data_IF_992376514138
#
_entry.id   IF_992376514138
#
_cell.length_a   1.000
_cell.length_b   1.000
_cell.length_c   1.000
_cell.angle_alpha   90.00
_cell.angle_beta   90.00
_cell.angle_gamma   90.00
#
_symmetry.space_group_name_H-M   'P 1'
#
loop_
_entity.id
_entity.type
_entity.pdbx_description
1 polymer ?
#
# COMPACT_ATOMS: atom_id res chain seq x y z
N UNK A 1 14.76 8.46 10.59
CA UNK A 1 15.10 6.60 10.18
C UNK A 1 14.12 5.64 11.36
N UNK A 2 13.27 5.45 10.95
CA UNK A 2 12.70 4.41 12.78
C UNK A 2 13.47 3.10 11.98
N UNK A 3 14.30 3.09 13.74
CA UNK A 3 15.14 1.56 13.43
C UNK A 3 14.21 0.44 14.41
N UNK A 4 13.86 -0.18 13.56
CA UNK A 4 13.29 -1.29 14.24
C UNK A 4 14.16 -2.30 14.45
N UNK A 5 14.36 -3.09 15.45
CA UNK A 5 15.39 -4.51 15.63
C UNK A 5 14.50 -5.33 14.27
N UNK A 6 15.28 -6.41 13.70
CA UNK A 6 15.42 -7.43 12.64
C UNK A 6 13.99 -8.47 13.10
N UNK A 7 14.07 -8.74 14.46
CA UNK A 7 12.85 -9.86 14.94
C UNK A 7 11.46 -8.71 14.52
N UNK A 8 11.30 -7.73 14.77
CA UNK A 8 10.02 -6.39 14.49
C UNK A 8 9.77 -6.48 12.93
N UNK A 9 10.69 -6.35 12.13
CA UNK A 9 10.92 -6.32 10.97
C UNK A 9 10.32 -7.36 10.31
N UNK A 10 10.61 -8.33 10.61
CA UNK A 10 10.43 -9.73 9.99
C UNK A 10 8.65 -9.86 11.04
N UNK A 11 8.37 -10.13 11.77
CA UNK A 11 7.22 -9.86 12.36
C UNK A 11 6.05 -8.43 11.34
N UNK A 12 6.60 -7.62 11.35
CA UNK A 12 5.79 -6.65 10.64
C UNK A 12 5.70 -7.51 8.78
N UNK A 13 6.99 -7.01 8.55
CA UNK A 13 6.82 -8.15 7.15
C UNK A 13 5.72 -9.46 7.08
N UNK A 14 5.71 -10.04 7.69
CA UNK A 14 4.73 -11.35 8.53
C UNK A 14 3.15 -10.89 8.30
N UNK A 15 2.90 -9.39 8.67
CA UNK A 15 1.75 -9.27 9.42
C UNK A 15 1.05 -8.33 7.85
N UNK A 16 2.33 -7.61 7.55
CA UNK A 16 2.33 -6.99 6.09
C UNK A 16 1.79 -7.76 4.83
N UNK A 17 2.19 -9.20 4.80
CA UNK A 17 2.00 -10.18 3.89
C UNK A 17 0.56 -10.74 3.88
N UNK A 18 0.19 -11.50 5.63
CA UNK A 18 -0.93 -11.85 5.57
C UNK A 18 -1.63 -10.74 5.14
N UNK A 19 -1.68 -9.56 5.78
CA UNK A 19 -2.88 -8.66 5.86
C UNK A 19 -2.95 -8.29 4.06
N UNK A 20 -1.98 -8.58 3.07
CA UNK A 20 -2.30 -8.37 1.82
C UNK A 20 -2.92 -9.50 1.06
N UNK A 21 -2.91 -10.69 1.66
CA UNK A 21 -3.65 -12.33 1.31
C UNK A 21 -4.90 -11.93 1.64
N UNK A 22 -5.72 -11.40 2.39
CA UNK A 22 -6.61 -11.37 3.46
C UNK A 22 -7.62 -10.18 2.76
N UNK A 23 -6.91 -9.12 2.41
CA UNK A 23 -7.78 -8.15 1.44
C UNK A 23 -7.90 -8.32 0.09
N UNK A 24 -6.52 -8.69 -0.23
CA UNK A 24 -6.56 -8.77 -1.80
C UNK A 24 -7.09 -9.65 -2.72
N UNK A 25 -7.13 -11.13 -1.69
CA UNK A 25 -8.20 -12.12 -2.17
C UNK A 25 -9.51 -11.68 -1.72
N UNK A 26 -10.61 -12.42 -2.89
CA UNK A 26 -12.11 -11.82 -2.76
C UNK A 26 -12.59 -13.69 -2.04
N UNK A 27 -11.45 -13.63 -1.26
CA UNK A 27 -11.86 -15.56 -0.36
C UNK A 27 -12.55 -14.93 0.89
N UNK A 28 -12.36 -13.79 1.52
CA UNK A 28 -13.01 -13.11 2.39
C UNK A 28 -13.75 -12.31 2.34
N UNK A 29 -14.72 -11.95 0.74
CA UNK A 29 -15.31 -10.99 0.45
C UNK A 29 -16.76 -10.86 1.24
N UNK A 30 -16.89 -11.62 1.74
CA UNK A 30 -18.12 -12.05 3.27
C UNK A 30 -18.08 -10.37 3.97
N UNK A 31 -16.60 -10.08 4.21
CA UNK A 31 -16.66 -9.13 5.04
C UNK A 31 -16.56 -7.73 3.97
N UNK A 32 -15.93 -7.81 3.19
CA UNK A 32 -16.32 -6.80 2.33
C UNK A 32 -15.37 -5.44 2.28
N UNK A 33 -14.35 -6.00 2.94
CA UNK A 33 -12.85 -5.48 3.27
C UNK A 33 -12.04 -4.46 2.00
N UNK A 34 -12.37 -3.20 2.39
CA UNK A 34 -10.88 -2.54 0.97
C UNK A 34 -9.74 -3.30 0.56
N UNK A 35 -9.08 -3.22 -0.59
CA UNK A 35 -7.80 -3.58 -0.49
C UNK A 35 -7.07 -3.27 0.32
N UNK A 36 -5.80 -3.92 0.80
CA UNK A 36 -4.72 -2.78 1.57
C UNK A 36 -3.71 -2.58 1.07
N UNK A 37 -4.07 -3.33 -0.35
CA UNK A 37 -2.44 -3.41 -1.10
C UNK A 37 -1.93 -2.15 -0.96
N UNK A 38 -2.45 -1.20 -1.36
CA UNK A 38 -1.75 0.21 -1.39
C UNK A 38 -1.04 0.86 -0.39
N UNK A 39 -1.73 0.57 1.00
CA UNK A 39 -1.01 0.83 2.23
C UNK A 39 -0.05 -0.40 2.58
N UNK A 40 0.07 -1.62 2.09
CA UNK A 40 1.27 -2.28 2.38
C UNK A 40 2.53 -2.13 1.96
N UNK A 41 2.53 -1.63 0.63
CA UNK A 41 3.54 -1.31 0.29
C UNK A 41 4.34 0.21 0.66
N UNK A 42 3.48 0.94 1.29
CA UNK A 42 3.42 1.80 1.76
C UNK A 42 4.53 1.69 2.98
N UNK A 43 3.60 1.05 3.65
CA UNK A 43 4.48 0.89 4.63
C UNK A 43 5.43 -0.60 5.12
N UNK A 44 5.57 -1.17 4.16
CA UNK A 44 6.86 -2.12 3.50
C UNK A 44 7.40 -1.20 3.36
N UNK A 45 7.69 0.08 2.79
CA UNK A 45 8.95 0.77 2.70
C UNK A 45 9.12 2.41 4.13
N UNK A 46 8.04 2.09 4.43
CA UNK A 46 7.98 2.57 5.87
C UNK A 46 9.40 1.61 7.22
N UNK A 47 8.79 0.39 7.56
CA UNK A 47 8.97 -0.11 8.78
C UNK A 47 10.21 -1.37 8.23
N UNK A 48 10.20 -1.86 6.84
CA UNK A 48 11.27 -2.85 6.34
C UNK A 48 11.99 -2.51 5.92
N UNK A 49 13.57 -3.30 6.23
CA UNK A 49 14.56 -2.44 5.56
C UNK A 49 14.84 -2.88 4.80
N UNK A 50 15.22 -4.81 4.34
CA UNK A 50 15.21 -5.02 3.54
C UNK A 50 14.61 -5.25 1.80
N UNK A 51 15.34 -4.69 0.64
CA UNK A 51 14.86 -4.29 -0.19
C UNK A 51 14.20 -5.50 -1.29
N UNK A 52 14.51 -6.91 -0.66
CA UNK A 52 13.84 -7.83 -1.36
C UNK A 52 12.50 -7.76 -1.05
N UNK A 53 12.08 -7.50 -0.18
CA UNK A 53 10.46 -7.56 0.68
C UNK A 53 9.65 -6.79 -0.76
N UNK A 54 9.67 -5.89 -1.39
CA UNK A 54 9.21 -5.30 -2.72
C UNK A 54 9.05 -6.43 -3.37
N UNK A 55 9.63 -6.89 -4.26
CA UNK A 55 9.73 -7.96 -5.34
C UNK A 55 8.86 -8.97 -4.40
N UNK A 56 9.30 -9.45 -2.99
CA UNK A 56 8.45 -10.52 -2.65
C UNK A 56 6.65 -10.00 -2.50
N UNK A 57 6.37 -9.21 -1.84
CA UNK A 57 4.79 -8.63 -1.89
C UNK A 57 4.30 -8.55 -3.32
N UNK A 58 4.63 -7.84 -4.12
CA UNK A 58 4.55 -8.07 -5.59
C UNK A 58 4.50 -9.22 -6.13
N UNK A 59 5.04 -10.37 -5.91
CA UNK A 59 4.87 -12.06 -6.10
C UNK A 59 3.71 -12.27 -5.61
N UNK A 60 3.43 -12.21 -3.93
CA UNK A 60 2.19 -12.58 -3.39
C UNK A 60 1.29 -11.67 -3.98
N UNK A 61 0.76 -10.82 -4.10
CA UNK A 61 0.21 -9.76 -4.73
C UNK A 61 -0.09 -10.37 -5.92
N UNK A 62 0.17 -10.66 -7.22
CA UNK A 62 0.13 -11.50 -8.28
C UNK A 62 -0.22 -12.32 -8.14
N UNK A 63 0.35 -13.78 -7.41
CA UNK A 63 0.10 -14.88 -7.27
C UNK A 63 -1.45 -15.34 -6.74
N UNK A 64 -2.06 -14.32 -5.94
CA UNK A 64 -3.31 -13.61 -5.03
C UNK A 64 -4.36 -13.54 -6.24
N UNK A 65 -3.82 -12.28 -7.52
CA UNK A 65 -5.08 -12.47 -8.75
C UNK A 65 -4.99 -13.09 -9.19
N UNK A 66 -3.87 -14.02 -9.70
CA UNK A 66 -4.09 -15.56 -10.45
C UNK A 66 -5.12 -16.50 -10.11
N UNK A 67 -4.85 -16.59 -8.35
CA UNK A 67 -5.76 -17.62 -7.54
C UNK A 67 -7.32 -17.23 -8.17
N UNK A 68 -7.11 -15.91 -7.79
CA UNK A 68 -8.60 -15.71 -7.70
C UNK A 68 -9.41 -15.33 -8.72
N UNK A 69 -8.84 -15.67 -10.48
CA UNK A 69 -9.09 -15.62 -12.02
C UNK A 69 -9.19 -17.51 -11.71
N UNK A 70 -8.23 -18.28 -11.75
CA UNK A 70 -8.86 -19.76 -11.90
C UNK A 70 -9.63 -20.32 -10.95
N UNK A 71 -9.58 -19.79 -9.37
CA UNK A 71 -10.22 -20.54 -8.81
C UNK A 71 -11.39 -19.85 -7.84
N UNK A 72 -11.62 -18.51 -8.02
CA UNK A 72 -12.21 -17.94 -7.55
C UNK A 72 -13.55 -17.23 -8.31
N UNK A 73 -13.28 -17.51 -9.52
CA UNK A 73 -14.00 -16.92 -10.82
C UNK A 73 -14.00 -15.74 -11.19
N UNK A 74 -12.92 -14.76 -10.49
CA UNK A 74 -13.21 -13.87 -10.79
C UNK A 74 -12.71 -13.49 -12.41
N UNK A 75 -13.36 -12.08 -13.00
CA UNK A 75 -12.98 -11.54 -14.41
C UNK A 75 -11.61 -11.31 -14.74
N UNK A 76 -11.05 -12.04 -15.53
CA UNK A 76 -9.63 -11.45 -16.16
C UNK A 76 -9.29 -10.41 -16.62
N UNK A 77 -10.24 -9.02 -16.37
CA UNK A 77 -10.73 -7.85 -17.38
C UNK A 77 -9.32 -7.04 -17.12
N UNK A 78 -8.95 -7.34 -15.48
CA UNK A 78 -7.39 -6.86 -15.29
C UNK A 78 -6.61 -7.07 -16.01
N UNK A 79 -6.47 -8.09 -16.35
CA UNK A 79 -5.30 -9.13 -16.66
C UNK A 79 -5.23 -8.33 -18.00
N UNK A 80 -3.92 -7.60 -18.50
CA UNK A 80 -3.51 -6.74 -19.87
C UNK A 80 -2.19 -7.02 -19.44
N UNK A 81 -1.56 -6.42 -20.87
CA UNK A 81 -0.35 -5.59 -20.98
C UNK A 81 -0.01 -4.54 -19.46
N UNK A 82 -0.71 -3.84 -19.26
CA UNK A 82 -0.87 -2.35 -18.37
C UNK A 82 -0.74 -3.55 -17.34
N UNK A 83 -0.87 -4.43 -16.59
CA UNK A 83 -0.50 -5.46 -15.22
C UNK A 83 0.69 -4.94 -14.75
N UNK A 84 1.54 -4.52 -15.86
CA UNK A 84 3.19 -4.65 -15.24
C UNK A 84 2.91 -3.00 -14.71
N UNK A 85 2.40 -2.05 -15.82
CA UNK A 85 2.18 -0.66 -14.79
C UNK A 85 1.63 -0.58 -13.16
N UNK A 86 1.73 -1.99 -12.63
CA UNK A 86 1.42 -1.90 -11.09
C UNK A 86 2.72 -2.13 -10.32
N UNK A 87 4.08 -2.70 -11.19
CA UNK A 87 5.37 -2.25 -10.48
C UNK A 87 5.88 -0.95 -10.38
N UNK A 88 5.76 0.15 -11.38
CA UNK A 88 6.09 1.27 -11.05
C UNK A 88 5.41 2.04 -9.94
N UNK A 89 3.71 1.79 -10.05
CA UNK A 89 2.41 1.96 -9.02
C UNK A 89 2.51 1.72 -7.61
N UNK A 90 3.18 0.19 -7.53
CA UNK A 90 3.33 -0.39 -6.08
C UNK A 90 5.37 0.48 -5.99
N UNK A 91 6.35 0.54 -6.66
CA UNK A 91 6.88 1.03 -6.33
C UNK A 91 6.76 2.41 -6.05
N UNK A 92 6.40 3.77 -5.98
CA UNK A 92 5.86 4.79 -5.65
C UNK A 92 5.52 5.23 -4.13
N UNK A 93 4.77 4.03 -4.07
CA UNK A 93 4.64 4.21 -2.14
C UNK A 93 5.32 3.30 -1.67
N UNK A 94 6.28 2.34 -1.71
CA UNK A 94 7.02 1.82 -1.63
C UNK A 94 8.17 3.24 -0.98
N UNK A 95 8.58 3.58 -2.21
CA UNK A 95 9.45 4.80 -2.13
C UNK A 95 8.80 6.02 -1.08
N UNK A 96 7.46 6.48 -1.56
CA UNK A 96 6.96 7.40 -0.42
C UNK A 96 7.18 6.90 1.19
N UNK A 97 6.91 5.69 1.22
CA UNK A 97 6.92 5.43 3.06
C UNK A 97 8.68 5.27 3.24
N UNK A 98 9.40 4.86 2.52
CA UNK A 98 10.88 5.13 2.40
C UNK A 98 11.61 6.51 2.52
N UNK A 99 10.60 7.51 2.11
CA UNK A 99 11.18 8.84 2.09
C UNK A 99 10.69 9.38 3.36
N UNK A 100 9.52 8.95 3.69
CA UNK A 100 8.77 9.35 5.43
C UNK A 100 9.75 8.65 6.47
N UNK A 101 9.96 7.52 6.25
CA UNK A 101 10.65 7.23 7.36
C UNK A 101 12.20 7.95 7.62
N UNK A 102 12.80 8.54 5.82
CA UNK A 102 14.20 9.27 6.02
C UNK A 102 13.69 10.64 7.01
N UNK A 103 12.09 10.99 6.55
CA UNK A 103 12.23 12.24 7.15
C UNK A 103 11.22 12.39 8.42
N UNK A 104 11.12 11.71 9.13
CA UNK A 104 9.91 11.39 10.00
C UNK A 104 11.21 11.52 11.12
N UNK A 105 10.47 12.21 12.25
CA UNK A 105 10.50 13.12 13.69
C UNK A 105 9.77 12.62 14.47
N UNK A 106 9.91 12.55 15.55
CA UNK A 106 9.02 12.28 16.91
C UNK A 106 8.68 13.79 17.34
N UNK A 107 7.86 14.34 16.18
CA UNK A 107 7.09 15.47 16.66
C UNK A 107 5.71 15.12 15.80
N UNK A 108 4.60 16.24 16.68
CA UNK A 108 3.85 16.48 15.71
C UNK A 108 3.19 16.87 13.94
N UNK A 109 4.35 17.49 13.65
CA UNK A 109 4.75 17.53 12.10
C UNK A 109 4.96 16.77 11.26
N UNK A 110 5.56 15.52 12.47
CA UNK A 110 5.32 14.13 10.91
C UNK A 110 4.13 13.61 10.28
N UNK A 111 2.92 14.01 11.25
CA UNK A 111 1.86 13.58 10.94
C UNK A 111 1.62 14.70 9.41
N UNK A 112 2.22 15.50 9.52
CA UNK A 112 2.08 16.58 7.89
C UNK A 112 2.75 16.02 7.05
N UNK A 113 4.32 15.72 7.47
CA UNK A 113 5.04 14.71 6.46
C UNK A 113 4.65 13.84 5.64
N UNK A 114 3.62 12.55 6.83
CA UNK A 114 3.20 11.30 6.33
C UNK A 114 1.94 11.60 5.80
N UNK A 115 1.16 12.50 5.76
CA UNK A 115 0.07 12.57 5.01
C UNK A 115 0.74 13.24 3.35
N UNK A 116 1.32 14.22 3.13
CA UNK A 116 2.03 15.00 2.11
C UNK A 116 2.69 13.17 1.21
N UNK A 117 3.72 12.66 1.76
CA UNK A 117 3.97 11.26 1.37
C UNK A 117 3.26 10.29 1.29
N UNK A 118 2.09 10.46 1.49
CA UNK A 118 0.61 9.02 0.99
C UNK A 118 0.21 9.76 0.13
N UNK A 119 -0.16 11.23 0.16
CA UNK A 119 -1.00 11.47 -0.67
C UNK A 119 -0.27 12.07 -1.92
N UNK A 120 1.22 11.95 -2.31
CA UNK A 120 2.09 12.59 -3.32
C UNK A 120 2.10 10.84 -3.74
N UNK A 121 2.28 9.88 -2.80
CA UNK A 121 2.96 8.90 -3.54
C UNK A 121 1.34 8.15 -4.14
N UNK A 122 0.14 8.11 -3.81
CA UNK A 122 -1.16 7.48 -4.25
C UNK A 122 -1.44 7.99 -4.90
N UNK A 123 -1.10 9.54 -5.32
CA UNK A 123 -1.48 10.37 -6.42
C UNK A 123 -0.89 9.09 -7.91
N UNK A 124 0.81 9.22 -7.88
CA UNK A 124 1.56 8.86 -8.88
C UNK A 124 1.69 7.33 -8.93
N UNK A 125 1.11 6.29 -7.84
CA UNK A 125 0.34 5.20 -7.68
C UNK A 125 -0.99 4.94 -8.85
N UNK A 126 -1.84 5.98 -8.57
CA UNK A 126 -2.98 6.18 -9.68
C UNK A 126 -2.59 6.47 -10.79
N UNK A 127 -1.90 7.41 -11.42
CA UNK A 127 -1.66 7.24 -12.83
C UNK A 127 -0.99 6.14 -13.14
N UNK A 128 0.08 5.97 -12.94
CA UNK A 128 0.78 4.36 -12.83
C UNK A 128 -0.85 3.26 -13.60
N UNK A 129 -0.80 3.03 -12.16
CA UNK A 129 -2.02 1.68 -12.14
C UNK A 129 -3.45 2.62 -13.32
N UNK A 130 -4.44 3.08 -12.66
CA UNK A 130 -5.39 3.91 -13.63
C UNK A 130 -5.36 4.34 -14.62
N UNK A 131 -4.10 5.14 -14.74
CA UNK A 131 -3.72 5.69 -16.11
C UNK A 131 -3.22 4.54 -17.29
N UNK A 132 -2.29 3.75 -16.56
CA UNK A 132 -1.81 2.90 -17.20
C UNK A 132 -2.65 1.74 -17.70
N UNK A 133 -3.72 1.69 -16.85
CA UNK A 133 -4.57 0.68 -17.26
C UNK A 133 -5.63 1.74 -18.42
N UNK A 134 -5.91 2.77 -18.09
CA UNK A 134 -6.46 3.34 -19.60
C UNK A 134 -6.12 3.56 -20.70
N UNK A 135 -4.79 3.84 -21.22
CA UNK A 135 -3.58 3.83 -22.07
C UNK A 135 -3.18 2.34 -22.88
N UNK A 136 -2.60 1.79 -21.67
CA UNK A 136 -2.04 0.15 -22.14
C UNK A 136 -2.93 -1.00 -22.16
N UNK A 137 -3.80 -1.12 -21.41
CA UNK A 137 -4.63 -2.16 -21.27
C UNK A 137 -5.12 -2.57 -22.85
N UNK A 138 -5.35 -1.95 -23.56
CA UNK A 138 -6.38 -1.89 -25.05
C UNK A 138 -7.99 -2.61 -24.60
N UNK A 139 -8.75 -2.04 -23.57
CA UNK A 139 -9.89 -1.88 -23.13
C UNK A 139 -10.80 -0.36 -23.32
N UNK A 140 -9.84 0.11 -23.54
CA UNK A 140 -10.44 1.40 -24.18
C UNK A 140 -10.08 2.08 -25.63
N UNK A 141 -10.95 2.00 -26.30
CA UNK A 141 -10.74 2.37 -27.67
C UNK A 141 -10.23 4.16 -27.84
N UNK A 142 -10.56 4.62 -27.48
CA UNK A 142 -10.15 6.25 -27.41
C UNK A 142 -9.69 6.59 -25.85
N UNK A 143 -8.37 6.19 -25.06
CA UNK A 143 -7.96 6.80 -24.07
C UNK A 143 -8.39 8.40 -24.04
N UNK A 144 -8.07 9.28 -23.41
CA UNK A 144 -8.47 10.45 -23.20
C UNK A 144 -7.84 11.69 -21.91
N UNK A 145 -6.86 12.59 -21.83
CA UNK A 145 -6.90 13.00 -20.87
C UNK A 145 -8.26 13.34 -20.02
N UNK A 146 -9.20 14.01 -20.72
CA UNK A 146 -10.87 14.07 -20.09
C UNK A 146 -11.06 12.82 -19.05
N UNK A 147 -11.24 11.69 -19.81
CA UNK A 147 -11.67 10.32 -19.19
C UNK A 147 -10.68 9.98 -18.21
N UNK A 148 -9.30 10.58 -18.20
CA UNK A 148 -8.48 10.02 -17.24
C UNK A 148 -8.36 11.01 -16.26
N UNK A 149 -8.95 12.51 -16.16
CA UNK A 149 -9.32 13.34 -15.34
C UNK A 149 -10.57 12.83 -14.37
N UNK A 150 -11.80 12.64 -15.01
CA UNK A 150 -12.84 12.25 -14.98
C UNK A 150 -13.00 10.58 -13.72
N UNK A 151 -11.83 10.07 -14.17
CA UNK A 151 -11.61 8.88 -13.53
C UNK A 151 -11.14 8.99 -12.22
N UNK A 152 -9.71 9.99 -12.11
CA UNK A 152 -9.04 10.38 -11.04
C UNK A 152 -10.52 11.12 -10.13
N UNK A 153 -10.78 12.03 -10.39
CA UNK A 153 -12.43 12.58 -9.36
C UNK A 153 -12.68 11.36 -9.16
N UNK A 154 -13.00 10.36 -9.70
CA UNK A 154 -14.75 9.02 -9.44
C UNK A 154 -13.61 7.98 -8.63
N UNK A 155 -12.38 8.12 -8.90
CA UNK A 155 -11.60 6.74 -8.14
C UNK A 155 -10.46 6.91 -7.04
N UNK A 156 -9.78 7.89 -7.21
CA UNK A 156 -8.48 8.45 -6.63
C UNK A 156 -9.18 8.53 -5.02
N UNK A 157 -10.16 9.39 -4.85
CA UNK A 157 -10.76 9.50 -3.39
C UNK A 157 -11.06 8.56 -2.93
N UNK A 158 -11.55 7.32 -2.84
CA UNK A 158 -11.83 6.26 -2.24
C UNK A 158 -10.45 5.58 -2.25
N UNK A 159 -9.27 5.47 -2.96
CA UNK A 159 -8.37 4.61 -2.89
C UNK A 159 -7.37 5.30 -1.88
N UNK A 160 -7.32 6.66 -1.68
CA UNK A 160 -6.52 7.93 -0.91
C UNK A 160 -7.15 7.01 0.48
N UNK A 161 -8.57 7.56 0.57
CA UNK A 161 -9.33 7.48 2.14
C UNK A 161 -9.30 5.79 2.45
N UNK A 162 -9.23 4.95 1.50
CA UNK A 162 -8.50 3.39 2.25
C UNK A 162 -7.30 3.58 2.26
N UNK A 163 -6.15 3.53 1.67
CA UNK A 163 -4.44 3.97 2.29
C UNK A 163 -4.57 4.78 3.58
N UNK A 164 -5.08 5.93 3.72
CA UNK A 164 -4.79 6.75 4.68
C UNK A 164 -5.60 6.29 6.04
N UNK A 165 -6.43 5.22 5.94
CA UNK A 165 -7.44 4.88 7.01
C UNK A 165 -6.31 3.68 7.15
N UNK A 166 -6.02 2.66 6.55
CA UNK A 166 -4.78 1.50 7.17
C UNK A 166 -3.77 2.13 7.79
N UNK A 167 -3.09 3.15 6.99
CA UNK A 167 -1.76 3.95 7.39
C UNK A 167 -1.51 4.24 8.65
N UNK A 168 -3.10 4.83 8.89
CA UNK A 168 -3.34 5.67 10.47
C UNK A 168 -3.60 5.02 11.56
N UNK A 169 -4.42 3.55 10.68
CA UNK A 169 -4.31 2.91 11.95
C UNK A 169 -3.19 2.11 12.25
N UNK A 170 -2.02 1.88 11.00
CA UNK A 170 -0.83 1.27 11.43
C UNK A 170 0.04 2.46 12.08
N UNK A 171 0.20 3.52 12.32
CA UNK A 171 0.38 4.94 12.97
C UNK A 171 0.22 4.58 14.38
N UNK A 172 -0.91 4.67 14.39
CA UNK A 172 -2.03 4.77 16.03
C UNK A 172 -1.23 3.30 17.07
N UNK A 173 -1.57 2.39 15.85
CA UNK A 173 -0.72 1.47 16.88
C UNK A 173 0.90 1.37 16.72
N UNK A 174 1.48 2.16 16.49
CA UNK A 174 2.96 2.35 16.39
C UNK A 174 3.59 3.26 17.78
N UNK A 175 2.15 4.17 17.53
CA UNK A 175 2.20 5.50 18.66
C UNK A 175 2.05 4.39 20.02
N UNK A 176 0.57 3.60 19.83
CA UNK A 176 0.53 3.15 21.49
C UNK A 176 1.41 2.27 21.67
N UNK A 177 1.63 1.19 20.89
CA UNK A 177 3.20 0.32 21.41
C UNK A 177 4.27 1.12 22.11
N UNK A 178 4.84 2.21 21.84
CA UNK A 178 5.87 2.75 22.32
C UNK A 178 5.67 3.24 23.26
N UNK A 179 4.25 4.20 23.39
CA UNK A 179 3.83 4.26 24.77
C UNK A 179 3.94 3.66 25.60
N UNK A 180 3.47 2.42 25.38
CA UNK A 180 3.20 1.49 26.24
C UNK A 180 4.69 0.65 26.86
N UNK A 181 5.83 0.60 25.61
CA UNK A 181 7.04 0.00 26.13
C UNK A 181 7.92 1.43 27.13
N UNK A 182 7.45 2.60 26.87
CA UNK A 182 8.39 3.49 27.16
C UNK A 182 7.89 3.65 28.99
N UNK A 183 6.43 3.43 29.30
CA UNK A 183 5.70 3.41 30.57
C UNK A 183 6.21 2.36 31.53
N UNK A 184 6.79 0.94 30.89
CA UNK A 184 7.26 -0.33 30.77
C UNK A 184 8.78 -0.16 31.23
N UNK A 185 9.39 0.76 30.76
CA UNK A 185 10.73 0.90 31.42
C UNK A 185 11.01 1.73 32.31
N UNK A 186 10.07 2.87 32.09
CA UNK A 186 9.79 3.58 34.28
C UNK A 186 9.56 2.17 35.01
N UNK A 187 8.51 1.56 35.04
CA UNK A 187 8.27 0.85 35.71
C UNK A 187 9.17 -0.33 36.42
N UNK A 188 10.57 -0.15 35.48
CA UNK A 188 11.49 -0.90 36.31
C UNK A 188 12.43 -0.54 36.41
N UNK A 189 12.56 0.73 36.46
CA UNK A 189 13.94 1.47 37.24
C UNK A 189 13.79 2.24 38.56
#
# INVERSE_FOLDING_TARGET
MIKLAPRYQLLVGLALAALLAMTRGQHFASVNLPSASWAVFFLAGVLVRPKWVFPALFLEASLLDFAAIQWAGVSDWCMSPAYWMLVPAYGSLWLGGRLYARLHRDHFSSLATLALCVMASAFVCYLFSGGGFLYFSGRYPEPTLALLAERIATYYPRYLSTLALYVGVAALLFVGLRAWAGQRDEARA
#
